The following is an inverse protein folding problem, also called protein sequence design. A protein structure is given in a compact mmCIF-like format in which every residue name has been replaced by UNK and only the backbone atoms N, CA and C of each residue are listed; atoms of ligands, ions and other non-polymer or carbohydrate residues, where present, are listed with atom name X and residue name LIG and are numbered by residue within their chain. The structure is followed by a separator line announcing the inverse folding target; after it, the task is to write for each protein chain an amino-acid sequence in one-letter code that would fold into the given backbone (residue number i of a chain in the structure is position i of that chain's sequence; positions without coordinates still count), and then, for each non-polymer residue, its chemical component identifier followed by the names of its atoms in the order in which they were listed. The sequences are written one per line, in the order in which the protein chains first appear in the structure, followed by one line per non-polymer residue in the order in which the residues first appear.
data_IF_225791933863
#
_entry.id   IF_225791933863
#
_cell.length_a   1.000
_cell.length_b   1.000
_cell.length_c   1.000
_cell.angle_alpha   90.00
_cell.angle_beta   90.00
_cell.angle_gamma   90.00
#
_symmetry.space_group_name_H-M   'P 1'
#
loop_
_entity.id
_entity.type
_entity.pdbx_description
1 polymer ?
#
# COMPACT_ATOMS: atom_id res chain seq x y z
N UNK A 1 12.63 -0.39 -25.80
CA UNK A 1 11.22 -0.19 -24.85
C UNK A 1 11.04 -1.42 -24.49
N UNK A 2 11.11 -1.68 -23.46
CA UNK A 2 10.29 -3.20 -22.86
C UNK A 2 8.49 -2.48 -21.93
N UNK A 3 7.73 -3.28 -22.91
CA UNK A 3 6.36 -3.00 -22.41
C UNK A 3 5.85 -4.44 -21.30
N UNK A 4 5.67 -4.01 -20.48
CA UNK A 4 4.82 -5.00 -19.03
C UNK A 4 4.03 -5.61 -20.38
N UNK A 5 3.54 -6.75 -19.84
CA UNK A 5 2.71 -7.53 -20.36
C UNK A 5 1.36 -7.21 -20.12
N UNK A 6 0.22 -7.11 -20.83
CA UNK A 6 -1.45 -7.09 -20.18
C UNK A 6 -1.78 -8.45 -19.81
N UNK A 7 -2.29 -8.85 -19.04
CA UNK A 7 -2.43 -9.72 -18.15
C UNK A 7 -3.31 -10.49 -19.41
N UNK A 8 -3.17 -12.04 -19.27
CA UNK A 8 -3.54 -12.67 -20.57
C UNK A 8 -4.42 -13.81 -19.63
N UNK A 9 -5.57 -13.91 -20.00
CA UNK A 9 -6.56 -14.81 -19.42
C UNK A 9 -6.89 -14.40 -17.99
N UNK A 10 -7.70 -15.59 -17.24
CA UNK A 10 -8.10 -15.68 -15.93
C UNK A 10 -6.72 -15.98 -15.08
N UNK A 11 -6.41 -14.86 -14.31
CA UNK A 11 -5.27 -15.35 -12.82
C UNK A 11 -5.87 -16.50 -11.80
N UNK A 12 -7.11 -16.54 -11.69
CA UNK A 12 -7.86 -16.96 -10.91
C UNK A 12 -8.11 -18.42 -11.58
N UNK A 13 -8.46 -18.87 -12.55
CA UNK A 13 -7.91 -20.18 -13.46
C UNK A 13 -6.62 -20.81 -13.10
N UNK A 14 -5.70 -20.14 -13.64
CA UNK A 14 -4.10 -20.44 -13.25
C UNK A 14 -4.14 -20.35 -12.38
N UNK A 15 -4.06 -19.75 -10.76
CA UNK A 15 -3.84 -20.44 -9.63
C UNK A 15 -4.42 -21.51 -9.00
N UNK A 16 -5.62 -21.54 -9.83
CA UNK A 16 -6.12 -23.08 -9.27
C UNK A 16 -5.73 -24.15 -10.32
N UNK A 17 -5.39 -24.35 -10.95
CA UNK A 17 -4.87 -25.06 -11.83
C UNK A 17 -3.48 -25.73 -11.01
N UNK A 18 -2.69 -24.37 -11.03
CA UNK A 18 -1.52 -25.08 -10.09
C UNK A 18 -1.42 -25.03 -8.69
N UNK A 19 -2.57 -25.02 -8.31
CA UNK A 19 -2.82 -25.46 -6.62
C UNK A 19 -2.96 -26.76 -6.80
N UNK A 20 -3.77 -27.52 -7.53
CA UNK A 20 -3.68 -28.65 -7.82
C UNK A 20 -2.68 -29.13 -8.44
N UNK A 21 -1.49 -28.75 -8.95
CA UNK A 21 -0.65 -29.19 -9.51
C UNK A 21 1.13 -29.23 -8.42
N UNK A 22 0.25 -28.67 -7.26
CA UNK A 22 1.63 -28.02 -6.22
C UNK A 22 1.72 -28.92 -4.92
N UNK A 23 -0.03 -28.92 -4.28
CA UNK A 23 -0.49 -29.68 -3.50
C UNK A 23 -1.09 -30.55 -3.72
N UNK A 24 -1.89 -31.16 -4.57
CA UNK A 24 -2.62 -32.21 -5.05
C UNK A 24 -3.70 -32.16 -4.58
N UNK A 25 -4.17 -31.19 -4.04
CA UNK A 25 -5.80 -30.89 -3.40
C UNK A 25 -6.39 -29.73 -4.23
N UNK A 26 -7.89 -29.85 -4.39
CA UNK A 26 -8.28 -28.44 -5.25
C UNK A 26 -8.39 -27.49 -3.54
N UNK A 27 -8.73 -26.25 -4.50
CA UNK A 27 -8.72 -25.32 -3.52
C UNK A 27 -10.01 -25.31 -2.81
N UNK A 28 -10.34 -24.29 -1.44
CA UNK A 28 -11.37 -24.31 -0.43
C UNK A 28 -11.79 -22.88 -0.87
N UNK A 29 -11.03 -22.24 -1.81
CA UNK A 29 -11.10 -20.66 -2.05
C UNK A 29 -10.46 -20.23 -3.07
N UNK A 30 -10.88 -19.76 -3.64
CA UNK A 30 -10.33 -18.69 -4.92
C UNK A 30 -9.89 -17.34 -4.43
N UNK A 31 -9.45 -15.98 -4.83
CA UNK A 31 -9.92 -14.87 -4.85
C UNK A 31 -8.98 -13.91 -6.09
N UNK A 32 -9.02 -13.05 -6.53
CA UNK A 32 -8.01 -11.80 -7.13
C UNK A 32 -8.42 -10.34 -6.84
N UNK A 33 -7.15 -9.69 -6.55
CA UNK A 33 -7.17 -8.12 -6.22
C UNK A 33 -6.21 -7.97 -7.15
N UNK A 34 -6.76 -6.41 -7.51
CA UNK A 34 -5.84 -5.03 -8.59
C UNK A 34 -4.52 -4.62 -8.08
N UNK A 35 -3.95 -4.17 -8.79
CA UNK A 35 -2.38 -3.53 -8.33
C UNK A 35 -3.61 -1.69 -8.00
N UNK A 36 -3.02 -1.00 -7.56
CA UNK A 36 -3.03 0.23 -7.22
C UNK A 36 -2.45 1.25 -7.19
N UNK A 37 -2.02 2.52 -7.58
CA UNK A 37 -1.74 3.66 -7.76
C UNK A 37 -2.17 4.68 -6.73
N UNK A 38 -1.45 5.33 -6.03
CA UNK A 38 -1.66 6.53 -5.29
C UNK A 38 -1.66 7.50 -6.35
N UNK A 39 -2.09 8.29 -6.73
CA UNK A 39 -2.13 9.70 -7.89
C UNK A 39 -2.09 10.54 -6.55
N UNK A 40 -2.35 11.46 -5.44
CA UNK A 40 -2.05 12.11 -4.91
C UNK A 40 -2.62 11.95 -3.47
N UNK A 41 -2.08 12.86 -2.58
CA UNK A 41 -2.25 12.31 -0.83
C UNK A 41 -2.13 11.32 -0.24
N UNK A 42 -0.68 11.14 -0.97
CA UNK A 42 -0.18 10.15 -0.03
C UNK A 42 0.46 10.12 1.28
N UNK A 43 0.19 9.47 2.33
CA UNK A 43 0.92 9.63 3.64
C UNK A 43 -0.04 10.23 4.34
N UNK A 44 -0.97 11.03 3.88
CA UNK A 44 -2.57 11.58 4.85
C UNK A 44 -3.44 11.22 5.20
N UNK A 45 -3.56 9.47 5.56
CA UNK A 45 -4.27 8.61 5.72
C UNK A 45 -4.56 8.71 7.63
N UNK A 46 -3.18 8.88 8.12
CA UNK A 46 -3.47 8.69 9.11
C UNK A 46 -3.69 10.11 10.20
N UNK A 47 -4.29 11.26 8.98
CA UNK A 47 -4.68 12.33 9.67
C UNK A 47 -6.04 13.00 9.27
N UNK A 48 -6.49 11.97 9.01
CA UNK A 48 -7.85 12.01 8.34
C UNK A 48 -7.97 13.65 6.90
N UNK A 49 -6.66 12.76 6.61
CA UNK A 49 -6.57 13.48 4.90
C UNK A 49 -7.29 13.01 3.68
N UNK A 50 -7.24 13.41 2.42
CA UNK A 50 -7.93 13.01 1.43
C UNK A 50 -6.96 12.91 0.39
N UNK A 51 -7.62 11.72 -0.29
CA UNK A 51 -6.50 10.98 -1.37
C UNK A 51 -7.59 10.48 -2.81
N UNK A 52 -6.24 10.64 -3.44
CA UNK A 52 -7.12 10.27 -4.91
C UNK A 52 -6.22 8.36 -5.30
N UNK A 53 -6.91 7.44 -5.98
CA UNK A 53 -6.17 5.71 -6.18
C UNK A 53 -6.35 5.82 -7.48
N UNK A 54 -5.91 5.21 -7.72
CA UNK A 54 -6.46 4.08 -9.21
C UNK A 54 -6.61 3.09 -8.81
N UNK A 55 -7.11 1.91 -9.62
CA UNK A 55 -7.45 0.77 -10.14
C UNK A 55 -6.69 0.01 -11.14
N UNK A 56 -6.12 -0.72 -11.16
CA UNK A 56 -4.97 -1.35 -12.16
C UNK A 56 -5.81 -3.09 -12.89
N UNK A 57 -5.48 -2.90 -14.16
CA UNK A 57 -5.89 -4.35 -14.89
C UNK A 57 -4.72 -5.85 -14.10
N UNK A 58 -3.62 -5.09 -13.70
CA UNK A 58 -3.07 -6.05 -13.51
C UNK A 58 -3.11 -6.75 -11.58
N UNK A 59 -3.03 -7.93 -11.79
CA UNK A 59 -3.72 -8.42 -10.46
C UNK A 59 -2.89 -9.33 -9.71
N UNK A 60 -2.97 -9.74 -8.77
CA UNK A 60 -2.54 -10.78 -8.02
C UNK A 60 -3.46 -11.57 -7.16
N UNK A 61 -3.79 -13.20 -7.95
CA UNK A 61 -4.84 -13.99 -7.37
C UNK A 61 -4.07 -14.74 -6.72
N UNK A 62 -4.81 -15.31 -5.74
CA UNK A 62 -4.37 -16.27 -4.33
C UNK A 62 -5.70 -17.21 -4.12
N UNK A 63 -4.92 -18.76 -4.08
CA UNK A 63 -5.79 -19.82 -3.76
C UNK A 63 -5.23 -20.62 -2.41
N UNK A 64 -6.15 -21.02 -1.95
CA UNK A 64 -5.72 -21.64 -0.56
C UNK A 64 -6.53 -23.03 -0.30
N UNK A 65 -6.18 -23.62 0.33
CA UNK A 65 -6.63 -25.29 0.86
C UNK A 65 -6.48 -25.40 2.41
N UNK A 66 -7.32 -25.62 2.88
CA UNK A 66 -6.93 -26.28 4.91
C UNK A 66 -5.87 -27.36 5.08
N UNK A 67 -5.05 -27.21 6.07
CA UNK A 67 -4.19 -28.72 6.52
C UNK A 67 -4.70 -29.07 7.89
N UNK A 68 -3.69 -30.47 8.36
CA UNK A 68 -4.48 -30.77 8.98
C UNK A 68 -3.58 -29.80 10.62
N UNK A 69 -2.60 -29.51 10.11
CA UNK A 69 -1.68 -28.69 11.45
C UNK A 69 -1.84 -27.01 10.84
N UNK A 70 -1.04 -26.54 11.76
CA UNK A 70 -0.90 -24.73 12.08
C UNK A 70 0.44 -24.31 10.91
N UNK A 71 0.58 -25.05 9.68
CA UNK A 71 2.04 -24.92 9.05
C UNK A 71 1.00 -23.50 8.27
N UNK A 72 1.73 -22.75 7.20
CA UNK A 72 1.24 -22.07 6.31
C UNK A 72 2.56 -21.97 5.41
N UNK A 73 1.58 -22.79 4.53
CA UNK A 73 3.32 -22.91 3.02
C UNK A 73 2.58 -22.32 1.93
N UNK A 74 3.47 -21.38 1.45
CA UNK A 74 3.25 -20.17 0.28
C UNK A 74 4.15 -20.77 -1.17
N UNK A 75 3.26 -21.17 -2.08
CA UNK A 75 4.03 -21.25 -3.55
C UNK A 75 3.85 -20.33 -4.04
N UNK A 76 4.41 -19.35 -4.31
CA UNK A 76 4.87 -18.00 -5.15
C UNK A 76 4.66 -17.96 -6.61
N UNK A 77 4.18 -17.93 -7.93
CA UNK A 77 4.73 -17.42 -8.71
C UNK A 77 4.52 -15.99 -9.19
N UNK A 78 5.59 -15.34 -9.61
CA UNK A 78 5.94 -13.88 -9.96
C UNK A 78 6.29 -13.80 -11.31
N UNK A 79 6.19 -13.02 -11.74
CA UNK A 79 6.18 -12.30 -13.51
C UNK A 79 7.52 -11.87 -12.98
N UNK A 80 8.83 -11.83 -13.30
CA UNK A 80 9.76 -11.01 -13.46
C UNK A 80 10.53 -10.67 -14.66
N UNK A 81 11.60 -10.04 -14.95
CA UNK A 81 12.56 -9.70 -15.96
C UNK A 81 13.76 -9.49 -15.50
N UNK A 82 14.68 -10.32 -16.05
CA UNK A 82 16.44 -10.49 -15.15
C UNK A 82 17.21 -9.21 -16.22
N UNK A 83 16.64 -8.54 -16.54
CA UNK A 83 17.64 -7.57 -17.74
C UNK A 83 16.58 -6.81 -18.85
N UNK A 84 17.30 -5.75 -19.00
CA UNK A 84 16.69 -4.69 -20.05
C UNK A 84 16.63 -5.53 -21.50
N UNK A 85 15.51 -5.60 -21.96
CA UNK A 85 15.15 -6.33 -23.58
C UNK A 85 15.54 -7.74 -23.09
N UNK A 86 15.22 -8.40 -22.01
CA UNK A 86 14.91 -10.07 -21.75
C UNK A 86 13.85 -10.11 -21.43
N UNK A 87 13.24 -11.37 -22.05
CA UNK A 87 11.90 -11.81 -21.94
C UNK A 87 10.98 -11.85 -20.30
N UNK A 88 10.04 -11.18 -20.50
CA UNK A 88 9.50 -11.56 -18.58
C UNK A 88 9.25 -13.36 -19.04
N UNK A 89 9.42 -13.72 -17.26
CA UNK A 89 9.81 -15.03 -17.03
C UNK A 89 8.39 -15.53 -15.91
N UNK A 90 8.05 -16.10 -15.66
CA UNK A 90 7.82 -16.60 -14.17
C UNK A 90 8.67 -17.14 -13.30
N UNK A 91 8.92 -16.95 -12.19
CA UNK A 91 10.06 -17.55 -11.38
C UNK A 91 8.87 -17.93 -10.14
N UNK A 92 9.04 -19.08 -9.73
CA UNK A 92 8.46 -19.75 -8.78
C UNK A 92 9.51 -19.65 -7.13
N UNK A 93 8.87 -19.43 -6.10
CA UNK A 93 9.27 -19.30 -4.53
C UNK A 93 8.44 -19.98 -4.02
N UNK A 94 9.19 -20.52 -2.69
CA UNK A 94 8.32 -20.89 -1.86
C UNK A 94 8.32 -20.78 -0.31
N UNK A 95 7.74 -20.32 0.36
CA UNK A 95 8.30 -20.20 1.79
C UNK A 95 6.66 -21.05 2.72
N UNK A 96 7.41 -21.39 4.00
CA UNK A 96 7.28 -21.98 4.99
C UNK A 96 7.26 -20.93 6.33
N UNK A 97 5.72 -21.03 7.14
CA UNK A 97 5.55 -20.45 8.55
C UNK A 97 4.66 -20.82 9.35
N UNK A 98 5.01 -20.96 10.49
CA UNK A 98 3.75 -21.52 11.40
C UNK A 98 2.71 -20.20 12.12
N UNK A 99 1.33 -20.92 11.83
CA UNK A 99 0.22 -19.49 12.77
C UNK A 99 0.91 -19.48 14.51
N UNK A 100 1.25 -20.41 15.26
CA UNK A 100 1.93 -20.48 16.51
C UNK A 100 3.08 -19.10 16.18
N UNK A 101 3.89 -19.24 15.57
CA UNK A 101 4.95 -18.54 15.88
C UNK A 101 4.62 -17.16 15.12
N UNK A 102 4.04 -16.98 14.23
CA UNK A 102 3.40 -15.35 13.75
C UNK A 102 1.91 -15.06 15.26
N UNK A 103 1.40 -16.07 16.09
CA UNK A 103 0.73 -15.31 17.16
C UNK A 103 1.52 -14.50 18.01
N UNK A 104 2.56 -15.45 18.55
CA UNK A 104 3.81 -14.97 19.75
C UNK A 104 4.62 -14.17 18.94
N UNK A 105 4.80 -13.78 17.82
CA UNK A 105 5.63 -12.86 17.47
C UNK A 105 4.88 -11.55 17.53
N UNK A 106 3.79 -11.64 16.87
CA UNK A 106 2.50 -10.48 17.03
C UNK A 106 1.68 -9.91 18.13
N UNK A 107 2.08 -11.01 19.19
CA UNK A 107 1.95 -10.90 20.64
C UNK A 107 2.21 -9.18 21.50
N UNK A 108 1.08 -8.64 21.67
CA UNK A 108 1.33 -7.00 22.00
C UNK A 108 1.47 -6.24 21.20
N UNK A 109 1.80 -6.81 19.85
CA UNK A 109 1.54 -5.76 18.84
C UNK A 109 0.56 -5.75 18.66
N UNK A 110 -0.34 -6.92 18.41
CA UNK A 110 -2.17 -6.47 17.91
C UNK A 110 -2.75 -6.44 19.17
N UNK A 111 -2.44 -6.35 20.56
CA UNK A 111 -3.06 -6.04 21.27
C UNK A 111 -2.42 -4.80 22.15
N UNK A 112 -2.02 -4.15 21.65
CA UNK A 112 -1.29 -2.90 22.58
C UNK A 112 -1.99 -2.60 24.02
N UNK A 113 -1.20 -3.24 25.10
CA UNK A 113 -2.03 -2.60 26.52
C UNK A 113 -2.65 -1.09 26.45
N UNK A 114 -4.08 -1.09 27.23
CA UNK A 114 -5.01 -0.05 27.31
C UNK A 114 -3.68 0.88 27.49
N UNK A 115 -4.35 2.10 26.59
CA UNK A 115 -3.20 3.77 27.03
C UNK A 115 -3.87 4.46 28.16
N UNK A 116 -2.88 4.25 29.22
CA UNK A 116 -2.78 4.54 30.35
C UNK A 116 -1.45 5.54 30.17
N UNK A 117 -1.43 6.69 30.39
CA UNK A 117 -0.71 7.67 30.22
C UNK A 117 0.49 7.63 29.27
N UNK A 118 0.94 8.56 29.00
CA UNK A 118 2.46 8.21 28.21
C UNK A 118 3.31 7.21 29.01
N UNK A 119 3.30 6.59 28.77
CA UNK A 119 4.03 5.13 29.01
C UNK A 119 5.58 5.58 29.58
N UNK A 120 5.88 5.66 30.98
CA UNK A 120 7.24 5.83 30.94
C UNK A 120 8.01 4.46 30.71
N UNK A 121 7.68 3.79 29.90
CA UNK A 121 8.45 2.34 29.60
C UNK A 121 9.56 2.94 28.17
N UNK A 122 10.82 2.88 28.64
CA UNK A 122 11.75 3.07 28.12
C UNK A 122 12.17 1.91 26.80
N UNK A 123 10.88 1.11 27.08
CA UNK A 123 11.43 0.14 26.11
C UNK A 123 10.28 0.94 24.40
N UNK A 124 11.21 0.96 23.22
CA UNK A 124 10.36 1.33 22.39
C UNK A 124 9.07 0.44 21.98
N UNK A 125 8.11 0.62 21.91
CA UNK A 125 6.70 -0.08 21.10
C UNK A 125 6.92 -0.56 19.93
N UNK A 126 6.71 -1.52 19.81
CA UNK A 126 7.04 -2.15 18.45
C UNK A 126 5.53 -2.16 17.86
N UNK A 127 6.18 -1.85 16.36
CA UNK A 127 5.10 -1.74 15.78
C UNK A 127 5.10 -3.22 14.49
N UNK A 128 5.60 -3.82 14.81
CA UNK A 128 5.91 -5.27 13.75
C UNK A 128 6.79 -6.18 13.97
N UNK A 129 6.44 -7.32 13.26
CA UNK A 129 7.47 -8.11 13.85
C UNK A 129 8.52 -8.37 13.37
N UNK A 130 9.30 -7.37 12.70
CA UNK A 130 10.76 -7.33 12.14
C UNK A 130 11.65 -7.35 13.21
N UNK A 131 12.64 -8.09 13.24
CA UNK A 131 13.48 -8.61 13.71
C UNK A 131 12.98 -10.02 14.97
N UNK A 132 12.05 -10.45 14.79
CA UNK A 132 11.84 -11.61 15.16
C UNK A 132 11.37 -12.33 13.89
N UNK A 133 10.63 -11.96 12.92
CA UNK A 133 10.41 -12.86 11.75
C UNK A 133 11.45 -12.14 10.57
N UNK A 134 10.75 -13.01 9.19
CA UNK A 134 11.66 -12.55 8.31
C UNK A 134 10.38 -11.96 7.73
N UNK A 135 10.72 -10.54 7.33
CA UNK A 135 9.37 -9.59 6.99
C UNK A 135 8.80 -9.73 5.49
N UNK A 136 9.99 -10.54 4.57
CA UNK A 136 10.42 -10.42 3.28
C UNK A 136 9.55 -12.27 2.84
N UNK A 137 9.44 -13.08 3.80
CA UNK A 137 9.03 -14.20 3.80
C UNK A 137 6.91 -14.14 3.37
N UNK A 138 7.19 -14.73 2.42
CA UNK A 138 5.35 -14.73 1.91
C UNK A 138 4.44 -15.32 2.76
N UNK A 139 4.52 -16.40 3.65
CA UNK A 139 4.21 -16.93 4.36
C UNK A 139 3.90 -16.67 5.61
N UNK A 140 4.92 -15.63 6.34
CA UNK A 140 5.04 -14.79 7.28
C UNK A 140 3.98 -13.39 6.61
N UNK A 141 4.02 -12.84 5.77
CA UNK A 141 3.01 -12.00 5.38
C UNK A 141 1.36 -12.70 5.08
N UNK A 142 1.46 -13.98 4.43
CA UNK A 142 -0.15 -14.00 4.46
C UNK A 142 -0.72 -14.90 5.74
N UNK A 143 0.24 -15.73 6.66
CA UNK A 143 0.08 -16.00 7.89
C UNK A 143 -0.11 -14.81 8.75
N UNK A 144 0.03 -13.90 8.33
CA UNK A 144 0.09 -12.50 9.12
C UNK A 144 -1.94 -11.76 8.76
N UNK A 145 -2.08 -12.46 7.68
CA UNK A 145 -3.77 -12.27 7.52
C UNK A 145 -4.50 -13.33 8.26
N UNK A 146 -4.06 -14.03 8.08
CA UNK A 146 -4.73 -15.46 9.19
C UNK A 146 -4.65 -14.81 10.56
N UNK A 147 -3.86 -14.51 11.17
CA UNK A 147 -3.45 -14.31 12.58
C UNK A 147 -4.37 -12.87 12.43
N UNK A 148 -4.41 -11.88 11.74
CA UNK A 148 -5.30 -10.33 11.87
C UNK A 148 -6.75 -10.80 11.89
N UNK A 149 -7.30 -12.02 10.89
CA UNK A 149 -9.13 -11.85 11.12
C UNK A 149 -9.16 -12.81 12.29
N UNK A 150 -8.28 -13.26 12.49
CA UNK A 150 -8.30 -14.50 14.04
C UNK A 150 -8.72 -13.40 15.06
N UNK A 151 -7.43 -12.47 15.37
CA UNK A 151 -7.67 -11.49 16.19
C UNK A 151 -9.17 -10.34 16.26
N UNK A 152 -9.23 -10.41 14.66
CA UNK A 152 -10.70 -9.47 14.49
C UNK A 152 -11.76 -10.29 14.33
N UNK A 153 -11.92 -11.43 15.05
CA UNK A 153 -12.87 -12.34 15.39
C UNK A 153 -13.83 -12.76 13.45
N UNK A 154 -12.93 -12.89 12.48
CA UNK A 154 -13.41 -13.15 11.38
C UNK A 154 -13.21 -14.51 10.77
N UNK A 155 -12.31 -15.12 11.20
CA UNK A 155 -11.93 -16.57 11.85
C UNK A 155 -11.96 -17.17 13.35
N UNK A 156 -11.74 -18.29 13.62
CA UNK A 156 -12.38 -18.58 14.32
C UNK A 156 -10.32 -18.96 15.21
N UNK A 157 -10.09 -19.05 16.46
CA UNK A 157 -8.92 -19.31 16.54
C UNK A 157 -8.05 -20.92 16.85
N UNK A 158 -9.49 -21.71 16.23
CA UNK A 158 -8.46 -22.91 16.15
C UNK A 158 -8.66 -23.36 14.26
N UNK A 159 -8.67 -22.37 13.76
CA UNK A 159 -8.31 -22.26 12.47
C UNK A 159 -6.87 -22.97 12.08
N UNK A 160 -6.94 -24.00 11.02
CA UNK A 160 -5.71 -24.92 10.87
C UNK A 160 -4.83 -23.95 9.71
N UNK A 161 -3.56 -24.40 9.66
CA UNK A 161 -2.59 -24.21 8.32
C UNK A 161 -3.27 -23.56 6.83
N UNK A 162 -2.48 -23.34 6.43
CA UNK A 162 -2.99 -23.40 5.10
C UNK A 162 -1.55 -23.24 3.95
N UNK A 163 -2.17 -24.86 2.85
CA UNK A 163 -1.42 -24.51 1.39
C UNK A 163 -1.87 -23.62 0.51
N UNK A 164 -0.76 -22.86 0.36
CA UNK A 164 -1.48 -20.82 -0.40
C UNK A 164 -0.91 -21.00 -1.88
N UNK A 165 -1.54 -20.73 -2.93
CA UNK A 165 -0.83 -20.83 -4.09
C UNK A 165 -1.27 -18.94 -4.32
N UNK A 166 0.21 -18.83 -5.17
CA UNK A 166 -0.55 -17.05 -5.50
C UNK A 166 0.46 -16.89 -7.19
N UNK A 167 -0.59 -16.19 -8.05
CA UNK A 167 0.06 -15.56 -9.05
C UNK A 167 0.08 -14.55 -9.10
N UNK A 168 1.47 -13.75 -9.60
CA UNK A 168 0.93 -12.43 -9.22
C UNK A 168 1.55 -11.77 -10.61
N UNK A 169 1.20 -10.56 -11.16
CA UNK A 169 1.44 -9.93 -12.39
C UNK A 169 1.99 -8.58 -11.74
N UNK A 170 1.54 -7.76 -10.91
CA UNK A 170 2.27 -6.68 -10.14
C UNK A 170 3.36 -6.74 -10.39
N UNK A 171 4.39 -5.94 -10.77
CA UNK A 171 5.44 -5.70 -11.10
C UNK A 171 6.18 -5.29 -9.53
N UNK A 172 7.52 -6.05 -8.81
CA UNK A 172 7.97 -5.90 -7.67
C UNK A 172 8.68 -4.05 -8.25
N UNK A 173 8.17 -4.22 -6.58
CA UNK A 173 9.16 -2.60 -6.11
C UNK A 173 8.75 -1.66 -7.42
N UNK A 174 7.27 -1.72 -7.92
CA UNK A 174 7.26 -0.59 -9.03
C UNK A 174 5.94 0.09 -8.16
N UNK A 175 6.05 0.16 -6.72
CA UNK A 175 4.52 1.07 -6.26
C UNK A 175 3.03 0.67 -6.71
N UNK A 176 3.00 -0.15 -6.98
CA UNK A 176 1.53 -0.51 -7.54
C UNK A 176 0.75 -1.40 -6.77
N UNK A 177 1.44 -1.91 -5.29
CA UNK A 177 0.35 -2.09 -4.55
C UNK A 177 0.01 -3.39 -4.42
N UNK A 178 1.64 -4.40 -4.35
CA UNK A 178 1.79 -5.81 -4.61
C UNK A 178 1.57 -6.62 -3.22
N UNK A 179 1.61 -6.01 -2.35
CA UNK A 179 1.21 -6.61 -0.71
C UNK A 179 0.23 -6.23 -1.09
N UNK A 180 -0.36 -5.80 -0.90
CA UNK A 180 -1.87 -4.66 -0.44
C UNK A 180 -2.50 -5.85 -1.88
N UNK A 181 -2.56 -5.97 -2.50
CA UNK A 181 -3.19 -6.88 -3.68
C UNK A 181 -3.42 -8.42 -2.94
N UNK A 182 -1.73 -8.83 -2.79
CA UNK A 182 -1.75 -10.34 -2.71
C UNK A 182 -2.84 -10.81 -1.24
N UNK A 183 -2.22 -9.19 0.05
CA UNK A 183 -3.12 -9.84 0.87
C UNK A 183 -4.81 -9.67 0.93
N UNK A 184 -5.12 -8.96 0.25
CA UNK A 184 -6.80 -8.60 0.43
C UNK A 184 -7.10 -9.76 -0.78
N UNK A 185 -6.54 -10.32 -1.55
CA UNK A 185 -6.85 -11.62 -1.90
C UNK A 185 -7.15 -12.56 -1.69
N UNK A 186 -5.91 -12.82 -0.55
CA UNK A 186 -6.58 -14.06 0.16
C UNK A 186 -7.28 -13.63 1.09
N UNK A 187 -7.20 -12.79 2.03
CA UNK A 187 -8.65 -12.43 3.22
C UNK A 187 -9.75 -12.49 2.42
N UNK A 188 -9.77 -12.28 0.91
CA UNK A 188 -11.15 -12.25 0.45
C UNK A 188 -11.66 -13.29 -0.30
N UNK A 189 -10.51 -14.48 -0.20
CA UNK A 189 -10.83 -15.65 -0.50
C UNK A 189 -11.19 -16.63 0.83
N UNK A 190 -10.75 -15.94 1.88
CA UNK A 190 -10.87 -16.97 3.09
C UNK A 190 -12.52 -16.45 4.07
N UNK A 191 -12.89 -15.32 3.23
CA UNK A 191 -14.18 -14.55 3.47
C UNK A 191 -15.29 -15.29 3.08
N UNK A 192 -15.20 -16.84 2.94
CA UNK A 192 -16.72 -17.48 2.96
C UNK A 192 -16.90 -17.17 1.13
N UNK A 193 -18.45 -17.47 1.28
CA UNK A 193 -18.95 -18.31 -0.63
C UNK A 193 -18.91 -16.34 -1.52
N UNK A 194 -18.69 -16.94 -2.79
CA UNK A 194 -18.57 -15.47 -3.45
C UNK A 194 -19.53 -14.48 -3.58
N UNK A 195 -20.85 -15.17 -3.42
CA UNK A 195 -22.22 -13.94 -3.15
C UNK A 195 -22.22 -13.29 -1.83
N UNK A 196 -21.42 -13.68 -1.19
CA UNK A 196 -21.59 -12.75 0.44
C UNK A 196 -20.00 -12.19 0.43
N UNK A 197 -19.47 -11.80 -0.77
CA UNK A 197 -18.10 -11.18 -1.01
C UNK A 197 -18.81 -9.82 -0.89
N UNK A 198 -19.49 -9.39 -1.97
CA UNK A 198 -19.67 -8.04 -2.14
C UNK A 198 -20.43 -6.74 -1.30
N UNK A 199 -20.97 -7.64 0.12
CA UNK A 199 -21.55 -6.71 1.33
C UNK A 199 -20.23 -5.58 1.48
N UNK A 200 -20.86 -4.53 1.66
CA UNK A 200 -19.42 -2.98 1.89
C UNK A 200 -19.37 -3.33 2.89
N UNK A 201 -20.01 -3.19 4.14
CA UNK A 201 -19.84 -3.37 5.56
C UNK A 201 -17.87 -4.23 5.55
N UNK A 202 -18.81 -6.32 5.54
CA UNK A 202 -17.30 -7.17 4.97
C UNK A 202 -16.06 -6.61 4.47
N UNK A 203 -16.52 -5.78 3.03
CA UNK A 203 -15.40 -5.17 2.72
C UNK A 203 -14.42 -4.20 3.17
N UNK A 204 -14.83 -2.90 4.01
CA UNK A 204 -14.84 -2.03 4.94
C UNK A 204 -14.11 -2.70 5.81
N UNK A 205 -14.00 -3.69 7.09
CA UNK A 205 -13.22 -4.59 7.63
C UNK A 205 -12.70 -5.50 7.20
N UNK A 206 -12.80 -6.10 5.99
CA UNK A 206 -11.39 -6.76 5.47
C UNK A 206 -9.98 -5.79 4.85
N UNK A 207 -10.46 -4.32 4.39
CA UNK A 207 -9.36 -3.21 3.86
C UNK A 207 -8.80 -3.03 5.20
N UNK A 208 -9.50 -3.22 6.18
CA UNK A 208 -8.89 -2.69 7.65
C UNK A 208 -7.91 -3.99 8.27
N UNK A 209 -8.31 -5.18 8.08
CA UNK A 209 -7.88 -6.16 8.21
C UNK A 209 -6.67 -6.42 7.40
N UNK A 210 -6.70 -6.36 5.98
CA UNK A 210 -5.36 -6.20 5.41
C UNK A 210 -4.33 -5.27 5.55
N UNK A 211 -4.81 -3.63 6.32
CA UNK A 211 -3.70 -3.03 6.08
C UNK A 211 -3.06 -3.49 7.67
N UNK A 212 -3.49 -3.70 8.67
CA UNK A 212 -3.19 -4.48 9.85
C UNK A 212 -1.99 -5.19 9.58
N UNK A 213 -2.43 -6.03 8.66
CA UNK A 213 -1.76 -7.51 8.77
C UNK A 213 -0.43 -7.19 7.92
N UNK A 214 -0.53 -6.16 6.81
CA UNK A 214 0.61 -5.66 5.87
C UNK A 214 1.05 -4.65 7.12
N UNK A 215 1.15 -3.88 7.67
CA UNK A 215 1.99 -3.19 8.81
C UNK A 215 2.46 -3.77 9.83
N UNK A 216 1.91 -4.75 10.25
CA UNK A 216 2.67 -6.12 11.68
C UNK A 216 3.19 -6.86 10.59
N UNK A 217 3.19 -7.70 9.71
CA UNK A 217 3.99 -9.17 9.09
C UNK A 217 4.69 -8.94 7.80
N UNK A 218 4.04 -7.60 6.96
CA UNK A 218 5.40 -7.13 6.19
C UNK A 218 6.15 -5.73 6.23
N UNK A 219 6.26 -5.64 7.59
CA UNK A 219 8.05 -5.12 7.70
C UNK A 219 7.84 -3.41 7.28
N UNK A 220 7.21 -2.77 6.64
CA UNK A 220 7.41 -1.84 6.14
C UNK A 220 5.67 -1.10 6.08
N UNK A 221 5.76 0.72 6.07
CA UNK A 221 4.56 1.15 5.59
C UNK A 221 3.74 0.79 4.57
N UNK A 222 2.41 0.86 4.70
CA UNK A 222 1.57 0.91 3.35
C UNK A 222 0.39 1.85 3.75
N UNK A 223 0.27 2.29 2.41
CA UNK A 223 -1.24 3.36 2.97
C UNK A 223 -2.42 2.50 2.72
N UNK A 224 -3.13 3.09 3.78
CA UNK A 224 -4.30 2.44 4.44
C UNK A 224 -5.60 2.54 2.50
N UNK A 225 -5.56 3.48 1.79
CA UNK A 225 -6.58 3.95 0.57
C UNK A 225 -5.83 2.77 -0.39
N UNK A 226 -4.41 2.02 -0.23
CA UNK A 226 -4.67 0.56 -1.41
C UNK A 226 -5.47 -0.08 -0.95
N UNK A 227 -6.03 -0.66 0.29
CA UNK A 227 -6.44 -1.83 0.49
C UNK A 227 -8.50 -1.46 0.47
N UNK A 228 -8.31 0.00 0.76
CA UNK A 228 -10.09 0.44 0.80
C UNK A 228 -10.13 -0.08 -0.75
N UNK A 229 -9.17 1.30 -1.72
CA UNK A 229 -9.06 1.30 -3.24
C UNK A 229 -9.69 -0.24 -3.75
N UNK A 230 -9.03 -1.28 -3.19
CA UNK A 230 -8.82 -2.50 -4.01
C UNK A 230 -9.93 -3.64 -3.61
N UNK A 231 -10.63 -2.99 -2.36
CA UNK A 231 -11.79 -4.00 -1.75
C UNK A 231 -13.06 -3.25 -2.66
N UNK A 232 -12.71 -1.70 -2.46
CA UNK A 232 -14.07 -1.02 -2.23
C UNK A 232 -14.47 -0.07 -3.41
N UNK A 233 -13.07 0.18 -4.41
CA UNK A 233 -13.17 1.08 -5.24
C UNK A 233 -13.99 0.86 -6.73
N UNK A 234 -13.55 1.77 -7.87
CA UNK A 234 -14.18 1.19 -9.45
C UNK A 234 -12.91 1.46 -10.17
N UNK A 235 -12.78 0.59 -11.75
CA UNK A 235 -11.93 1.15 -12.56
C UNK A 235 -12.57 2.19 -13.75
N UNK A 236 -13.63 2.56 -12.48
CA UNK A 236 -14.55 3.50 -14.28
C UNK A 236 -13.72 4.99 -14.07
N UNK A 237 -13.26 5.52 -12.95
CA UNK A 237 -12.50 6.32 -12.48
C UNK A 237 -11.54 6.69 -11.57
N UNK A 238 -11.21 7.49 -10.94
CA UNK A 238 -10.41 7.66 -9.83
C UNK A 238 -11.30 7.97 -8.32
N UNK A 239 -10.78 6.97 -8.04
CA UNK A 239 -11.09 6.32 -6.42
C UNK A 239 -11.00 7.35 -5.06
N UNK A 240 -11.62 8.18 -4.69
CA UNK A 240 -11.51 9.15 -4.02
C UNK A 240 -11.77 8.53 -2.45
N UNK A 241 -10.79 9.44 -1.52
CA UNK A 241 -10.90 8.61 -0.23
C UNK A 241 -10.96 9.83 0.59
N UNK A 242 -11.77 10.31 1.86
CA UNK A 242 -11.81 11.07 2.30
C UNK A 242 -11.63 10.53 4.03
N UNK A 243 -10.52 10.31 4.42
CA UNK A 243 -9.88 9.67 5.84
C UNK A 243 -10.56 10.28 6.93
N UNK A 244 -11.14 11.48 6.87
CA UNK A 244 -11.39 11.85 8.10
C UNK A 244 -13.09 11.55 8.46
N UNK A 245 -14.10 10.65 7.53
CA UNK A 245 -15.36 10.20 7.49
C UNK A 245 -15.45 8.81 7.20
N UNK A 246 -14.21 8.34 6.01
CA UNK A 246 -14.19 7.22 5.70
C UNK A 246 -15.02 7.09 4.58
N UNK A 247 -15.43 8.08 3.72
CA UNK A 247 -16.03 7.95 2.90
C UNK A 247 -15.02 7.82 1.33
N UNK A 248 -15.76 6.96 0.50
CA UNK A 248 -15.16 6.29 -0.65
C UNK A 248 -15.94 7.37 -2.19
N UNK A 249 -15.47 8.18 -2.82
CA UNK A 249 -16.50 8.52 -4.03
C UNK A 249 -15.46 8.28 -5.12
N UNK A 250 -16.24 8.95 -6.37
CA UNK A 250 -15.83 8.68 -7.68
C UNK A 250 -15.25 9.90 -8.40
N UNK A 251 -14.12 10.37 -8.87
CA UNK A 251 -13.58 11.34 -9.49
C UNK A 251 -13.70 10.83 -11.42
N UNK A 252 -14.43 11.72 -12.32
CA UNK A 252 -13.99 11.13 -13.37
C UNK A 252 -12.84 11.41 -13.59
N UNK A 253 -12.00 11.26 -15.11
CA UNK A 253 -10.69 11.63 -15.91
C UNK A 253 -9.75 10.96 -15.18
N UNK A 254 -8.40 11.12 -15.67
CA UNK A 254 -7.19 10.22 -15.92
C UNK A 254 -7.48 9.20 -16.32
N UNK A 255 -8.43 8.76 -15.51
CA UNK A 255 -8.60 6.84 -15.95
C UNK A 255 -10.21 6.63 -17.09
N UNK A 256 -10.00 6.18 -17.91
CA UNK A 256 -10.88 6.09 -19.13
C UNK A 256 -10.86 7.33 -19.96
N UNK A 257 -10.08 8.02 -19.45
CA UNK A 257 -10.18 9.14 -20.32
C UNK A 257 -9.46 9.47 -21.60
N UNK A 258 -9.69 9.86 -23.46
CA UNK A 258 -9.39 9.61 -24.24
C UNK A 258 -7.85 10.99 -24.22
N UNK A 259 -6.95 10.19 -24.29
CA UNK A 259 -5.59 10.86 -24.87
C UNK A 259 -4.89 11.09 -23.20
N UNK A 260 -5.01 10.45 -22.05
CA UNK A 260 -4.62 10.16 -21.25
C UNK A 260 -4.59 8.60 -20.34
N UNK A 261 -3.04 8.05 -20.16
CA UNK A 261 -3.09 7.14 -19.78
C UNK A 261 -2.04 7.07 -18.58
N UNK A 262 -2.68 6.07 -17.53
CA UNK A 262 -1.03 6.02 -16.29
C UNK A 262 -0.22 5.01 -16.83
N UNK A 263 0.80 5.19 -16.31
CA UNK A 263 2.00 4.18 -16.76
C UNK A 263 3.27 4.71 -15.92
N UNK A 264 3.95 3.42 -15.41
CA UNK A 264 4.53 2.93 -14.15
C UNK A 264 6.27 3.44 -15.39
N UNK A 265 7.30 4.34 -14.85
CA UNK A 265 8.65 3.94 -15.55
C UNK A 265 9.41 3.58 -14.43
N UNK A 266 10.25 2.69 -14.75
CA UNK A 266 11.22 2.09 -14.33
C UNK A 266 12.72 2.03 -14.37
N UNK A 267 13.49 1.61 -14.14
CA UNK A 267 15.25 1.37 -14.47
C UNK A 267 14.98 -0.19 -13.73
N UNK A 268 14.77 -0.02 -12.45
CA UNK A 268 14.88 -1.78 -12.29
C UNK A 268 13.64 -1.91 -11.51
N UNK A 269 13.40 -3.22 -11.60
CA UNK A 269 12.26 -4.03 -10.35
C UNK A 269 12.95 -4.31 -9.18
N UNK A 270 14.36 -3.76 -8.71
CA UNK A 270 14.58 -4.61 -7.58
C UNK A 270 14.16 -3.42 -6.26
N UNK A 271 14.41 -4.02 -4.78
CA UNK A 271 14.04 -3.20 -4.13
C UNK A 271 15.39 -1.80 -4.18
N UNK A 272 14.64 -0.92 -3.71
CA UNK A 272 15.41 0.16 -3.42
C UNK A 272 16.83 -0.22 -2.03
N UNK A 273 17.69 -0.22 -1.82
CA UNK A 273 18.90 0.01 -0.82
C UNK A 273 18.62 0.70 0.25
N UNK A 274 17.51 1.45 0.32
CA UNK A 274 16.87 2.61 1.76
C UNK A 274 15.77 2.65 1.86
N UNK A 275 14.86 1.70 1.36
CA UNK A 275 13.37 1.40 1.70
C UNK A 275 13.05 0.96 2.96
N UNK A 276 14.02 0.52 3.66
CA UNK A 276 13.91 -0.04 5.40
C UNK A 276 14.02 1.06 5.70
N UNK A 277 14.93 1.88 5.71
CA UNK A 277 15.09 3.05 6.15
C UNK A 277 14.29 4.32 6.39
N UNK A 278 13.48 4.08 4.80
CA UNK A 278 12.51 5.01 4.55
C UNK A 278 11.11 4.78 5.07
N UNK A 279 10.69 3.42 5.24
CA UNK A 279 9.70 2.80 6.05
C UNK A 279 9.78 3.27 7.62
N UNK A 280 10.70 3.28 8.31
CA UNK A 280 11.05 3.15 9.89
C UNK A 280 11.41 5.18 9.95
N UNK A 281 11.76 6.08 8.95
CA UNK A 281 11.22 6.89 9.24
C UNK A 281 9.90 7.26 9.18
N UNK A 282 9.49 7.22 7.78
CA UNK A 282 7.84 6.99 7.65
C UNK A 282 7.11 7.23 8.77
N UNK A 283 7.38 5.60 9.61
CA UNK A 283 6.75 5.53 11.17
C UNK A 283 6.91 6.21 11.78
N UNK A 284 8.32 6.71 11.93
CA UNK A 284 8.10 7.48 13.52
C UNK A 284 7.95 8.72 13.41
N UNK A 285 7.46 9.08 11.96
CA UNK A 285 7.01 10.48 11.49
C UNK A 285 5.02 10.09 12.12
N UNK A 286 4.75 9.16 11.59
CA UNK A 286 3.75 8.93 12.05
C UNK A 286 2.95 8.97 13.29
N UNK A 287 4.01 7.85 13.87
CA UNK A 287 3.63 8.16 14.96
C UNK A 287 3.87 9.23 16.24
N UNK A 288 5.28 10.13 16.04
CA UNK A 288 5.12 11.37 16.44
C UNK A 288 3.85 12.45 16.44
N UNK A 289 3.38 12.55 14.94
CA UNK A 289 1.89 13.25 14.73
C UNK A 289 0.85 12.49 15.20
N UNK A 290 0.62 11.44 15.30
CA UNK A 290 -0.72 10.91 15.84
C UNK A 290 -0.78 10.93 17.18
N UNK A 291 1.27 10.60 18.09
CA UNK A 291 0.90 11.33 19.78
C UNK A 291 0.47 13.03 20.02
N UNK A 292 0.64 13.07 18.78
CA UNK A 292 0.80 15.08 18.82
C UNK A 292 -0.84 15.54 18.93
N UNK A 293 -1.35 14.95 17.60
CA UNK A 293 -2.97 14.88 17.80
C UNK A 293 -3.83 14.26 19.07
N UNK A 294 -3.31 13.17 19.62
CA UNK A 294 -3.84 12.69 20.36
C UNK A 294 -3.54 13.39 21.89
N UNK A 295 -2.70 14.11 22.08
CA UNK A 295 -2.06 15.51 22.96
C UNK A 295 -3.18 16.43 23.26
N UNK A 296 -3.43 16.86 21.61
CA UNK A 296 -4.57 17.78 21.24
C UNK A 296 -5.76 17.03 21.85
N UNK A 297 -6.10 16.13 21.66
CA UNK A 297 -7.58 15.36 21.99
C UNK A 297 -8.32 15.11 20.79
N UNK A 298 -7.67 15.53 20.02
CA UNK A 298 -7.89 14.88 18.08
C UNK A 298 -7.45 14.02 17.62
N UNK A 299 -8.67 13.70 16.21
CA UNK A 299 -8.43 12.38 15.70
C UNK A 299 -7.78 13.02 13.91
N UNK A 300 -7.98 14.52 13.33
CA UNK A 300 -7.62 14.71 12.20
C UNK A 300 -7.41 16.04 12.26
N UNK A 301 -6.41 16.59 11.44
CA UNK A 301 -5.57 17.80 11.78
C UNK A 301 -6.42 19.07 11.43
N UNK A 302 -7.21 18.72 10.57
CA UNK A 302 -8.63 19.65 10.41
C UNK A 302 -9.64 20.13 11.17
N UNK A 303 -9.32 19.30 12.80
CA UNK A 303 -9.80 19.51 13.61
C UNK A 303 -9.18 20.27 14.44
N UNK A 304 -8.00 20.61 14.13
CA UNK A 304 -6.42 21.42 14.93
C UNK A 304 -6.32 22.71 14.03
N UNK A 305 -7.04 23.89 14.19
CA UNK A 305 -6.20 24.98 13.48
C UNK A 305 -5.17 25.01 14.21
N UNK A 306 -4.63 25.92 12.93
CA UNK A 306 -3.35 26.10 13.09
C UNK A 306 -2.22 24.84 13.66
N UNK A 307 -2.22 23.63 13.32
CA UNK A 307 -1.87 22.49 13.51
C UNK A 307 -0.13 22.41 13.64
N UNK A 308 0.31 22.96 12.65
CA UNK A 308 1.85 23.38 12.75
C UNK A 308 2.47 24.04 13.68
N UNK A 309 2.04 25.15 14.06
CA UNK A 309 2.32 26.24 14.62
C UNK A 309 2.02 25.54 16.64
N UNK A 310 1.00 25.08 16.72
CA UNK A 310 0.27 24.34 18.00
C UNK A 310 1.35 23.33 18.18
N UNK A 311 1.26 22.56 17.63
CA UNK A 311 2.74 20.90 17.53
C UNK A 311 3.59 21.29 17.44
N UNK A 312 4.33 22.54 16.87
CA UNK A 312 5.54 23.26 17.42
C UNK A 312 5.61 23.99 18.48
N UNK A 313 5.10 24.65 19.07
CA UNK A 313 4.89 25.20 20.31
C UNK A 313 5.61 24.32 21.44
N UNK A 314 3.90 23.11 21.01
CA UNK A 314 4.01 21.86 22.20
C UNK A 314 5.36 20.88 22.50
N UNK A 315 5.54 21.02 21.22
CA UNK A 315 6.61 20.06 21.30
C UNK A 315 8.34 20.94 21.74
N UNK A 316 8.31 21.91 21.55
CA UNK A 316 9.08 23.08 22.66
C UNK A 316 9.17 23.02 23.66
N UNK A 317 8.20 23.05 24.24
CA UNK A 317 7.90 22.89 25.47
C UNK A 317 8.02 21.37 26.20
N UNK A 318 7.65 20.30 25.35
CA UNK A 318 8.07 18.64 26.04
C UNK A 318 9.72 18.99 25.87
N UNK A 319 10.36 19.18 25.22
CA UNK A 319 11.81 19.15 24.95
C UNK A 319 12.51 19.65 26.09
N UNK A 320 11.88 20.97 26.56
CA UNK A 320 12.64 21.85 27.38
C UNK A 320 12.29 21.37 28.84
N UNK A 321 11.18 20.29 29.22
CA UNK A 321 11.13 19.85 30.57
C UNK A 321 11.99 18.65 30.33
N UNK A 322 11.41 17.69 29.03
CA UNK A 322 12.32 15.99 28.72
C UNK A 322 13.21 16.14 28.45
N UNK A 323 14.37 17.01 27.72
CA UNK A 323 14.88 16.69 26.98
C UNK A 323 14.62 16.27 25.34
N UNK A 324 15.53 16.69 24.57
CA UNK A 324 15.75 16.72 23.18
C UNK A 324 15.35 15.24 22.58
N UNK A 325 15.69 14.04 23.79
CA UNK A 325 16.19 13.14 23.39
C UNK A 325 14.86 11.84 23.03
N UNK A 326 14.66 11.13 22.05
CA UNK A 326 13.64 10.34 21.47
C UNK A 326 12.21 11.81 20.69
N UNK A 327 12.72 12.70 20.87
CA UNK A 327 12.19 13.87 19.58
C UNK A 327 12.39 14.33 18.76
N UNK A 328 11.81 14.57 17.13
CA UNK A 328 12.23 15.17 16.13
C UNK A 328 12.32 16.78 16.65
N UNK A 329 13.46 17.16 15.92
CA UNK A 329 13.55 18.69 15.70
C UNK A 329 11.97 19.74 15.48
N UNK A 330 11.75 20.77 15.86
CA UNK A 330 10.68 21.55 16.24
C UNK A 330 10.43 21.92 14.94
N UNK A 331 11.42 22.40 14.13
CA UNK A 331 11.25 22.58 12.44
C UNK A 331 10.59 21.51 11.73
N UNK A 332 11.59 20.07 11.77
CA UNK A 332 11.21 18.98 10.98
C UNK A 332 9.61 18.92 11.58
N UNK A 333 9.27 18.47 12.90
CA UNK A 333 8.17 18.16 13.11
C UNK A 333 6.75 19.17 12.05
N UNK A 334 6.92 20.23 12.28
CA UNK A 334 6.49 21.48 11.87
C UNK A 334 6.76 21.32 10.14
N UNK A 335 7.86 20.80 9.60
CA UNK A 335 7.38 20.61 8.23
C UNK A 335 6.09 19.57 8.26
N UNK A 336 6.27 18.54 8.94
CA UNK A 336 5.87 17.19 8.39
C UNK A 336 4.28 17.45 8.40
N UNK A 337 4.06 18.46 9.22
CA UNK A 337 2.55 18.55 9.62
C UNK A 337 2.27 19.83 8.49
N UNK A 338 2.73 20.83 8.33
CA UNK A 338 2.75 21.24 7.14
C UNK A 338 2.67 20.67 5.72
N UNK A 339 3.17 19.54 5.66
CA UNK A 339 3.05 19.00 3.91
C UNK A 339 1.55 18.24 4.15
N UNK A 340 1.52 17.34 5.28
CA UNK A 340 0.18 16.67 5.17
C UNK A 340 -1.09 17.68 5.25
N UNK A 341 -0.63 18.37 5.77
CA UNK A 341 -2.06 19.45 5.78
C UNK A 341 -2.05 20.08 4.06
N UNK A 342 -1.08 20.17 3.36
CA UNK A 342 -1.38 21.07 2.34
C UNK A 342 -1.45 19.85 1.16
N UNK A 343 -0.65 18.35 1.27
CA UNK A 343 -1.11 17.51 0.59
C UNK A 343 -2.31 17.32 0.54
N UNK A 344 -3.14 16.97 1.62
CA UNK A 344 -4.52 16.97 2.18
C UNK A 344 -5.52 17.93 0.74
N UNK A 345 -4.90 19.25 1.06
CA UNK A 345 -5.50 20.36 -0.15
C UNK A 345 -5.29 20.41 -1.50
N UNK A 346 -3.61 19.77 -1.70
CA UNK A 346 -3.22 19.53 -2.95
C UNK A 346 -4.47 18.58 -3.65
N UNK A 347 -4.57 17.44 -2.89
CA UNK A 347 -5.22 16.21 -3.39
C UNK A 347 -7.50 16.20 -3.42
N UNK A 348 -7.50 17.52 -2.43
CA UNK A 348 -9.05 18.24 -3.04
C UNK A 348 -9.18 18.85 -4.68
N UNK A 349 -8.18 19.85 -4.63
CA UNK A 349 -7.97 20.54 -5.80
C UNK A 349 -7.50 19.93 -6.79
N UNK A 350 -7.17 18.51 -7.01
CA UNK A 350 -6.83 17.61 -8.20
C UNK A 350 -8.23 16.92 -8.13
N UNK A 351 -8.62 16.28 -7.54
CA UNK A 351 -10.13 15.92 -7.59
C UNK A 351 -11.20 17.05 -8.21
N UNK A 352 -11.18 18.16 -8.11
CA UNK A 352 -12.19 19.28 -8.18
C UNK A 352 -11.92 19.44 -9.75
N UNK A 353 -10.59 19.55 -9.89
CA UNK A 353 -10.35 20.28 -11.59
C UNK A 353 -10.64 18.67 -12.06
N UNK A 354 -10.44 17.39 -11.65
CA UNK A 354 -10.88 16.30 -12.40
C UNK A 354 -12.65 16.27 -12.79
N UNK A 355 -12.90 16.91 -11.86
CA UNK A 355 -14.79 17.02 -11.54
C UNK A 355 -14.73 18.13 -12.61
N UNK A 356 -14.20 19.13 -13.05
CA UNK A 356 -14.49 19.94 -13.72
C UNK A 356 -14.30 19.54 -15.29
N UNK A 357 -13.28 18.71 -15.26
CA UNK A 357 -13.14 18.04 -16.92
C UNK A 357 -11.81 18.93 -17.28
N UNK A 358 -10.94 19.74 -16.28
CA UNK A 358 -9.82 20.42 -16.10
C UNK A 358 -8.44 19.39 -16.19
N UNK A 359 -7.99 18.16 -17.13
CA UNK A 359 -7.35 17.33 -16.95
C UNK A 359 -6.23 17.52 -17.14
N UNK A 360 -5.99 18.65 -17.83
CA UNK A 360 -4.49 19.34 -17.87
C UNK A 360 -4.13 20.31 -16.67
N UNK A 361 -4.70 20.61 -16.05
CA UNK A 361 -4.35 21.56 -14.64
C UNK A 361 -4.49 20.70 -13.70
N UNK A 362 -5.02 19.38 -14.08
CA UNK A 362 -5.10 18.42 -12.83
C UNK A 362 -3.85 17.59 -12.94
N UNK A 363 -3.50 16.75 -14.31
CA UNK A 363 -1.21 16.79 -14.24
C UNK A 363 -0.52 17.61 -13.68
N UNK A 364 -0.98 19.09 -13.84
CA UNK A 364 0.11 19.99 -13.69
C UNK A 364 0.37 19.86 -12.02
N UNK A 365 -1.18 19.60 -10.95
CA UNK A 365 -1.03 19.67 -9.64
C UNK A 365 -0.62 17.94 -9.16
N UNK A 366 -0.57 16.82 -9.66
CA UNK A 366 -0.27 15.48 -9.86
C UNK A 366 1.48 15.90 -9.84
N UNK A 367 2.12 16.40 -10.67
CA UNK A 367 3.53 16.57 -10.87
C UNK A 367 3.48 17.55 -9.74
N UNK A 368 3.33 18.44 -9.67
CA UNK A 368 4.31 19.62 -8.32
C UNK A 368 3.71 18.76 -6.97
N UNK A 369 3.15 17.80 -6.91
CA UNK A 369 3.59 17.05 -5.55
C UNK A 369 4.65 16.08 -5.41
N UNK A 370 4.76 15.94 -6.38
CA UNK A 370 6.23 15.11 -6.00
C UNK A 370 7.44 15.51 -5.61
N UNK A 371 7.95 16.86 -5.65
CA UNK A 371 9.15 17.33 -4.43
C UNK A 371 8.69 17.64 -2.97
N UNK A 372 7.33 17.68 -3.10
CA UNK A 372 7.09 17.81 -1.71
C UNK A 372 6.66 16.47 -0.53
N UNK A 373 6.71 15.79 -1.77
CA UNK A 373 6.77 14.06 -0.94
C UNK A 373 8.11 13.28 -0.83
N UNK A 374 8.57 13.83 -1.61
CA UNK A 374 10.34 13.13 -1.53
C UNK A 374 10.63 14.35 -0.18
N UNK A 375 10.54 15.27 -0.14
CA UNK A 375 10.87 16.10 1.05
C UNK A 375 10.25 15.24 2.34
N UNK A 376 9.10 15.06 2.38
CA UNK A 376 8.87 14.41 3.28
C UNK A 376 8.79 13.24 3.68
N UNK A 377 9.05 12.19 2.33
CA UNK A 377 10.09 10.69 3.14
C UNK A 377 11.58 11.05 3.12
N UNK A 378 12.27 12.28 3.20
CA UNK A 378 13.68 12.37 3.20
C UNK A 378 14.20 11.59 2.37
N UNK A 379 13.84 11.64 1.18
CA UNK A 379 14.11 10.21 0.10
C UNK A 379 14.56 11.33 -1.36
N UNK A 380 15.47 10.72 -1.96
CA UNK A 380 16.25 11.15 -3.45
C UNK A 380 15.65 10.89 -4.52
N UNK A 381 15.09 11.89 -5.64
CA UNK A 381 14.21 11.43 -6.29
C UNK A 381 15.03 10.42 -7.39
N UNK A 382 13.90 9.44 -8.40
CA UNK A 382 14.13 8.21 -8.90
C UNK A 382 15.37 8.78 -9.84
N UNK A 383 16.25 7.97 -10.00
CA UNK A 383 17.42 8.37 -11.14
C UNK A 383 16.66 8.17 -12.35
N UNK A 384 15.63 7.95 -12.70
CA UNK A 384 14.64 8.26 -13.82
C UNK A 384 14.23 9.72 -13.97
N UNK A 385 14.38 10.42 -15.60
CA UNK A 385 13.71 11.64 -15.68
C UNK A 385 12.85 10.93 -16.54
N UNK A 386 11.54 11.26 -16.77
CA UNK A 386 10.81 11.37 -18.00
C UNK A 386 10.36 13.19 -18.30
N UNK A 387 11.49 12.96 -19.38
CA UNK A 387 10.86 14.60 -19.89
C UNK A 387 9.46 15.00 -20.45
N UNK A 388 9.18 16.11 -20.47
CA UNK A 388 8.05 16.40 -20.86
C UNK A 388 6.86 16.19 -20.42
N UNK A 389 6.79 15.07 -19.56
CA UNK A 389 5.26 14.47 -19.35
C UNK A 389 5.31 14.39 -17.81
N UNK A 390 3.88 14.47 -16.66
CA UNK A 390 3.58 14.88 -15.71
C UNK A 390 3.91 13.56 -15.16
N UNK A 391 4.72 13.72 -13.74
CA UNK A 391 5.71 12.56 -13.19
C UNK A 391 5.91 12.81 -11.71
N UNK A 392 5.26 11.64 -10.94
CA UNK A 392 5.69 11.71 -9.67
C UNK A 392 6.37 10.61 -8.95
N UNK A 393 6.94 10.13 -8.12
CA UNK A 393 7.65 9.14 -7.25
C UNK A 393 6.34 8.10 -7.25
N UNK A 394 6.31 6.94 -7.65
CA UNK A 394 4.85 5.84 -7.41
C UNK A 394 4.80 5.82 -5.95
N UNK A 395 5.71 5.82 -5.39
CA UNK A 395 5.81 5.27 -3.97
C UNK A 395 6.85 6.29 -3.18
N UNK A 396 6.57 7.40 -2.54
CA UNK A 396 7.86 8.16 -2.30
C UNK A 396 8.77 7.69 -1.15
N UNK A 397 9.85 7.66 -1.26
CA UNK A 397 10.82 7.16 -0.56
C UNK A 397 11.24 5.37 -0.45
N UNK A 398 9.74 4.85 -1.05
CA UNK A 398 9.85 3.11 -1.03
C UNK A 398 9.73 2.77 -2.58
N UNK A 399 10.05 3.45 -3.57
CA UNK A 399 9.88 2.92 -4.77
C UNK A 399 11.26 3.46 -5.62
N UNK A 400 11.82 3.32 -6.21
CA UNK A 400 12.64 3.91 -7.39
C UNK A 400 11.87 3.89 -8.78
N UNK A 401 10.39 3.98 -8.98
CA UNK A 401 10.12 3.66 -10.12
C UNK A 401 8.73 5.34 -9.92
N UNK A 402 8.81 6.34 -11.31
CA UNK A 402 7.54 7.03 -11.15
C UNK A 402 6.40 6.50 -11.78
N UNK A 403 5.40 7.46 -11.46
CA UNK A 403 4.13 7.31 -11.75
C UNK A 403 3.95 8.35 -12.95
N UNK A 404 3.67 8.34 -14.02
CA UNK A 404 3.56 9.43 -15.17
C UNK A 404 1.79 9.03 -15.73
N UNK A 405 1.42 10.56 -16.56
CA UNK A 405 0.66 10.56 -17.45
C UNK A 405 1.09 10.78 -18.65
N UNK A 406 0.86 9.65 -19.73
CA UNK A 406 1.56 9.70 -20.96
C UNK A 406 -0.19 9.87 -21.74
N UNK A 407 0.36 10.45 -22.90
CA UNK A 407 -0.40 10.16 -24.23
C UNK A 407 -0.48 8.93 -24.79
N UNK A 408 -1.76 8.10 -25.17
CA UNK A 408 -1.35 6.51 -25.36
C UNK A 408 -0.93 6.52 -26.81
N UNK A 409 -1.19 7.86 -27.51
CA UNK A 409 -0.62 7.54 -28.76
C UNK A 409 0.39 8.55 -28.62
N UNK A 410 1.16 8.80 -28.16
CA UNK A 410 2.36 9.66 -28.55
C UNK A 410 3.59 9.66 -27.37
N UNK A 411 4.10 8.38 -27.45
CA UNK A 411 4.81 7.43 -25.52
C UNK A 411 5.86 8.70 -25.56
N UNK A 412 6.30 8.98 -24.83
CA UNK A 412 7.60 9.82 -24.54
C UNK A 412 8.61 8.72 -25.08
N UNK A 413 10.16 9.57 -25.79
CA UNK A 413 10.79 8.28 -25.50
C UNK A 413 11.63 8.27 -23.88
N UNK A 414 12.21 7.36 -24.01
CA UNK A 414 12.64 6.85 -22.30
C UNK A 414 13.98 6.81 -22.11
N UNK A 415 14.49 7.50 -21.17
CA UNK A 415 16.15 7.89 -21.14
C UNK A 415 16.86 6.66 -21.53
N UNK A 416 16.43 5.69 -21.57
CA UNK A 416 17.71 4.80 -21.32
C UNK A 416 17.24 3.29 -22.26
N UNK A 417 18.08 2.59 -22.99
CA UNK A 417 17.41 1.16 -23.70
C UNK A 417 16.70 0.48 -22.49
N UNK A 418 17.16 0.44 -20.98
CA UNK A 418 16.99 -0.34 -20.06
C UNK A 418 15.95 0.40 -19.24
N UNK A 419 14.94 1.25 -19.75
CA UNK A 419 13.83 1.69 -18.97
C UNK A 419 12.31 0.82 -19.02
N UNK A 420 12.04 0.32 -18.15
CA UNK A 420 10.90 -0.10 -18.26
C UNK A 420 9.25 0.77 -18.25
N UNK A 421 8.17 0.51 -19.07
CA UNK A 421 7.40 1.18 -19.11
C UNK A 421 6.22 0.33 -18.92
N UNK A 422 5.72 0.68 -18.06
CA UNK A 422 4.35 -0.05 -17.54
C UNK A 422 3.26 0.48 -17.99
N UNK A 423 2.77 0.26 -18.67
CA UNK A 423 0.81 0.76 -19.05
C UNK A 423 0.35 0.08 -18.26
N UNK A 424 -0.65 1.23 -17.32
CA UNK A 424 -1.57 1.00 -16.46
C UNK A 424 -3.45 1.06 -17.24
N UNK A 425 -3.37 -0.10 -18.04
CA UNK A 425 -4.74 -0.06 -18.43
C UNK A 425 -5.84 -0.21 -16.65
N UNK A 426 -7.09 0.54 -16.59
CA UNK A 426 -7.83 0.12 -16.05
C UNK A 426 -8.37 -1.19 -15.59
N UNK A 427 -8.58 -1.46 -13.74
CA UNK A 427 -9.01 -2.61 -13.14
C UNK A 427 -10.70 -2.77 -12.69
N UNK A 428 -10.56 -4.10 -12.22
CA UNK A 428 -11.83 -3.93 -11.53
C UNK A 428 -11.10 -4.22 -9.93
N UNK A 429 -12.53 -3.90 -9.16
CA UNK A 429 -12.05 -4.29 -7.41
C UNK A 429 -11.94 -5.73 -7.18
N UNK A 430 -11.30 -6.08 -6.30
CA UNK A 430 -10.92 -7.56 -6.01
C UNK A 430 -12.10 -8.66 -5.89
N UNK A 431 -12.30 -9.59 -6.21
CA UNK A 431 -13.37 -10.44 -6.38
C UNK A 431 -12.61 -12.15 -6.24
#
# INVERSE_FOLDING_TARGET
MVVWPEPHGSLTDLVTTRHQSVWGTDPDGVAAAPATSCLIGEWTDFTGGYAAFALHSLESAVSFSFRADRKVRVHFTQATQAGAGEPIRNVDHSWEATLDELEEAAAGILDPPAKGHLADSDEPQRHSVSGTLPTDNWAVRLGGVVISMIHRQMLTRDTPGLDITVACEIPPHAGLGRVAATTTALALALNGEPDERDDAPTRAKLAAVCHLAAEVFAGSIHPRGRFITALRGTGEGVNVIDFADGSLTVAPGLVNTPGYELAVVASTLEASPHRSEASDRLLRQREFICAALSNFGVTTLQQLPGAAARIGDWLSAVISVKGPEGYPRVDEATQWVTFLHDEADRARHFVQLLRARKVDEACDVFALSAGPSLQYAQATAPAIAVPEVPARPAEAGLSEALLTVVDPFDVPELPTPDTLLIRLSPGQRAH
#
